data_IF_256969199949
#
_entry.id   IF_256969199949
#
_cell.length_a   1.000
_cell.length_b   1.000
_cell.length_c   1.000
_cell.angle_alpha   90.00
_cell.angle_beta   90.00
_cell.angle_gamma   90.00
#
_symmetry.space_group_name_H-M   'P 1'
#
loop_
_entity.id
_entity.type
_entity.pdbx_description
1 polymer ?
#
# COMPACT_ATOMS: atom_id res chain seq x y z
N UNK A 1 16.65 2.15 -9.43
CA UNK A 1 16.96 1.92 -7.54
C UNK A 1 17.15 3.48 -7.49
N UNK A 2 16.19 3.68 -6.29
CA UNK A 2 16.77 4.88 -5.35
C UNK A 2 17.46 4.51 -4.37
N UNK A 3 18.41 5.43 -3.93
CA UNK A 3 19.22 5.23 -3.27
C UNK A 3 18.95 4.72 -1.35
N UNK A 4 20.28 3.57 -1.31
CA UNK A 4 20.66 2.87 -0.25
C UNK A 4 20.60 4.56 0.97
N UNK A 5 20.13 4.67 2.20
CA UNK A 5 20.49 5.56 3.27
C UNK A 5 18.93 6.73 2.55
N UNK A 6 18.31 6.67 2.98
CA UNK A 6 17.53 8.08 3.62
C UNK A 6 17.19 7.77 5.11
N UNK A 7 17.52 9.05 5.87
CA UNK A 7 17.11 9.09 7.57
C UNK A 7 15.39 9.85 7.59
N UNK A 8 15.43 9.04 8.80
CA UNK A 8 13.70 8.85 9.70
C UNK A 8 13.14 10.13 9.57
N UNK A 9 12.91 11.10 8.65
CA UNK A 9 11.98 12.29 8.46
C UNK A 9 11.71 12.80 7.51
N UNK A 10 12.54 11.96 6.26
CA UNK A 10 11.95 12.55 5.21
C UNK A 10 10.16 12.68 4.48
N UNK A 11 9.38 13.72 4.28
CA UNK A 11 8.37 13.55 3.94
C UNK A 11 7.92 12.67 2.68
N UNK A 12 6.96 11.73 2.71
CA UNK A 12 7.13 10.71 2.04
C UNK A 12 6.47 11.76 0.21
N UNK A 13 7.00 11.07 -1.05
CA UNK A 13 7.29 11.91 -2.06
C UNK A 13 6.17 11.33 -3.25
N UNK A 14 5.90 11.92 -3.70
CA UNK A 14 5.09 10.92 -5.18
C UNK A 14 6.05 9.73 -5.60
N UNK A 15 6.89 9.74 -5.93
CA UNK A 15 7.67 8.71 -6.11
C UNK A 15 7.62 7.63 -5.18
N UNK A 16 7.97 7.90 -3.81
CA UNK A 16 8.45 7.18 -2.90
C UNK A 16 6.60 6.24 -3.49
N UNK A 17 5.68 6.78 -3.13
CA UNK A 17 4.26 6.39 -3.01
C UNK A 17 4.26 5.45 -4.35
N UNK A 18 4.32 5.82 -5.67
CA UNK A 18 4.74 4.77 -6.81
C UNK A 18 5.58 3.43 -6.15
N UNK A 19 6.69 3.63 -5.73
CA UNK A 19 7.22 2.50 -5.06
C UNK A 19 6.73 1.95 -4.32
N UNK A 20 5.90 2.03 -3.16
CA UNK A 20 4.98 1.58 -2.42
C UNK A 20 4.55 0.68 -3.00
N UNK A 21 3.32 1.45 -4.17
CA UNK A 21 2.12 0.60 -4.59
C UNK A 21 3.03 -0.55 -5.25
N UNK A 22 4.25 -0.38 -6.24
CA UNK A 22 4.97 -2.01 -6.80
C UNK A 22 5.20 -2.67 -5.82
N UNK A 23 6.31 -2.25 -4.66
CA UNK A 23 6.43 -3.02 -3.35
C UNK A 23 5.42 -4.00 -3.15
N UNK A 24 4.06 -3.58 -2.90
CA UNK A 24 2.67 -4.15 -2.65
C UNK A 24 2.67 -5.40 -3.30
N UNK A 25 2.58 -4.63 -4.96
CA UNK A 25 2.68 -6.12 -6.16
C UNK A 25 3.30 -7.27 -5.93
N UNK A 26 4.94 -6.47 -5.30
CA UNK A 26 5.62 -7.68 -5.32
C UNK A 26 5.59 -8.58 -4.02
N UNK A 27 4.48 -7.88 -3.40
CA UNK A 27 4.57 -8.67 -2.21
C UNK A 27 5.52 -8.22 -0.75
N UNK A 28 5.92 -7.28 -1.15
CA UNK A 28 6.86 -6.74 0.14
C UNK A 28 6.36 -6.77 1.29
N UNK A 29 7.44 -7.14 2.57
CA UNK A 29 6.41 -7.51 3.74
C UNK A 29 6.50 -5.79 4.04
N UNK A 30 5.66 -5.58 4.92
CA UNK A 30 5.19 -3.69 5.49
C UNK A 30 5.88 -3.45 6.45
N UNK A 31 6.74 -4.59 7.01
CA UNK A 31 8.09 -3.93 8.50
C UNK A 31 9.36 -3.48 7.28
N UNK A 32 9.39 -4.39 6.34
CA UNK A 32 10.51 -3.85 5.25
C UNK A 32 10.32 -2.06 4.69
N UNK A 33 8.84 -2.20 4.37
CA UNK A 33 8.50 -0.63 3.94
C UNK A 33 8.51 0.30 5.02
N UNK A 34 8.06 0.03 5.90
CA UNK A 34 8.71 0.93 7.30
C UNK A 34 9.96 1.66 7.53
N UNK A 35 10.53 0.24 7.51
CA UNK A 35 11.70 0.47 8.05
C UNK A 35 12.71 1.07 6.70
N UNK A 36 12.37 0.60 5.48
CA UNK A 36 13.02 1.63 4.21
C UNK A 36 12.68 2.58 3.89
N UNK A 37 11.24 3.20 3.98
CA UNK A 37 10.67 4.47 4.07
C UNK A 37 11.06 5.63 5.39
N UNK A 38 11.27 4.46 6.66
CA UNK A 38 11.06 5.37 7.92
C UNK A 38 9.79 5.97 7.93
N UNK A 39 8.79 5.59 7.79
CA UNK A 39 7.56 5.99 8.03
C UNK A 39 6.05 5.06 8.69
N UNK A 40 5.38 5.55 9.63
CA UNK A 40 4.63 4.22 10.12
C UNK A 40 3.62 3.50 9.04
N UNK A 41 3.23 2.50 9.67
CA UNK A 41 1.79 1.68 8.97
C UNK A 41 1.04 2.29 8.16
N UNK A 42 0.63 3.59 8.77
CA UNK A 42 -0.57 4.02 8.77
C UNK A 42 -0.55 4.79 7.34
N UNK A 43 0.92 5.82 7.32
CA UNK A 43 1.10 6.27 5.36
C UNK A 43 0.97 5.28 4.86
N UNK A 44 1.70 4.31 4.85
CA UNK A 44 1.50 3.32 3.80
C UNK A 44 -0.08 3.09 3.42
N UNK A 45 -0.60 2.77 4.54
CA UNK A 45 -2.23 2.70 4.14
C UNK A 45 -2.77 4.12 3.52
N UNK A 46 -2.71 5.13 4.16
CA UNK A 46 -2.79 6.42 3.14
C UNK A 46 -2.43 6.30 1.82
N UNK A 47 -1.53 6.20 0.96
CA UNK A 47 -1.16 5.96 0.24
C UNK A 47 -1.72 4.25 -0.75
N UNK A 48 -1.80 3.35 -0.01
CA UNK A 48 -2.57 2.69 -0.51
C UNK A 48 -4.62 2.81 -0.80
N UNK A 49 -5.06 3.38 0.42
CA UNK A 49 -6.33 4.14 0.12
C UNK A 49 -6.44 5.21 -1.01
N UNK A 50 -5.42 5.39 -1.11
CA UNK A 50 -5.14 6.43 -2.27
C UNK A 50 -5.75 8.18 -1.95
N UNK A 51 -5.61 8.49 -0.19
CA UNK A 51 -5.84 10.02 0.04
C UNK A 51 -4.86 10.40 0.30
N UNK A 52 -3.49 9.78 0.14
CA UNK A 52 -1.78 10.55 -0.34
C UNK A 52 -2.07 10.15 -1.94
N UNK A 53 -1.32 11.12 -2.24
CA UNK A 53 -1.11 10.99 -4.06
C UNK A 53 -1.57 9.76 -4.74
N UNK A 54 -3.19 10.11 -5.24
CA UNK A 54 -4.16 9.48 -5.77
C UNK A 54 -3.52 9.12 -7.36
N UNK A 55 -2.67 10.36 -7.87
CA UNK A 55 -2.13 9.80 -9.34
C UNK A 55 -0.97 8.87 -9.12
N UNK A 56 -0.62 8.44 -8.32
CA UNK A 56 0.72 7.57 -7.97
C UNK A 56 0.64 6.41 -8.27
N UNK A 57 -0.91 6.06 -8.10
CA UNK A 57 -1.50 4.74 -8.21
C UNK A 57 -1.49 4.31 -9.57
N UNK A 58 -1.96 4.93 -10.71
CA UNK A 58 -1.82 4.61 -12.20
C UNK A 58 -0.47 4.70 -12.69
N UNK A 59 0.67 5.48 -12.19
CA UNK A 59 1.82 6.04 -12.26
C UNK A 59 2.81 4.60 -12.14
N UNK A 60 2.13 3.59 -11.13
CA UNK A 60 2.53 2.76 -10.10
C UNK A 60 2.50 1.62 -11.18
N UNK A 61 1.33 1.64 -11.48
CA UNK A 61 0.76 0.42 -12.82
C UNK A 61 0.85 0.26 -13.83
N UNK A 62 1.16 1.32 -14.16
CA UNK A 62 1.86 1.71 -16.02
C UNK A 62 3.70 0.87 -15.80
N UNK A 63 4.32 1.97 -14.92
CA UNK A 63 5.78 1.32 -14.42
C UNK A 63 5.74 -0.49 -13.92
N UNK A 64 4.66 -0.86 -13.38
CA UNK A 64 4.91 -2.09 -13.06
C UNK A 64 4.10 -3.22 -14.15
N UNK A 65 3.59 -3.08 -15.30
CA UNK A 65 3.36 -3.47 -16.47
C UNK A 65 4.64 -3.36 -17.42
N UNK A 66 5.53 -2.50 -17.44
CA UNK A 66 6.40 -2.06 -17.90
C UNK A 66 7.40 -2.96 -17.17
N UNK A 67 7.74 -2.69 -16.14
CA UNK A 67 8.64 -3.34 -15.75
C UNK A 67 8.40 -5.31 -15.46
N UNK A 68 7.31 -5.67 -14.50
CA UNK A 68 7.10 -7.29 -14.59
C UNK A 68 6.57 -7.56 -15.46
N UNK A 69 6.22 -7.88 -16.42
CA UNK A 69 4.71 -7.94 -17.75
C UNK A 69 4.64 -9.15 -16.89
N UNK A 70 5.10 -10.73 -17.36
CA UNK A 70 4.69 -11.53 -16.58
C UNK A 70 3.81 -11.76 -15.26
N UNK A 71 4.20 -10.40 -14.41
CA UNK A 71 3.82 -10.76 -13.12
C UNK A 71 2.74 -9.46 -12.64
N UNK A 72 2.20 -9.26 -13.63
CA UNK A 72 0.99 -7.88 -13.85
C UNK A 72 -0.09 -8.75 -14.64
N UNK A 73 -0.04 -9.46 -15.53
CA UNK A 73 -0.94 -10.47 -15.90
C UNK A 73 -1.75 -11.09 -14.73
N UNK A 74 -0.63 -11.72 -13.28
CA UNK A 74 -1.29 -11.90 -12.46
C UNK A 74 -1.94 -11.36 -11.19
N UNK A 75 -1.76 -9.99 -11.60
CA UNK A 75 -1.64 -9.03 -10.39
C UNK A 75 -2.96 -8.07 -10.86
N UNK A 76 -3.84 -8.58 -9.49
CA UNK A 76 -5.20 -7.73 -9.47
C UNK A 76 -4.48 -6.12 -9.10
N UNK A 77 -4.71 -5.43 -9.89
CA UNK A 77 -4.22 -3.71 -9.43
C UNK A 77 -5.15 -3.10 -8.67
N UNK A 78 -6.81 -4.00 -8.18
CA UNK A 78 -7.69 -3.32 -7.73
C UNK A 78 -7.58 -3.72 -6.24
N UNK A 79 -6.84 -1.98 -5.68
CA UNK A 79 -7.38 -2.19 -4.19
C UNK A 79 -8.76 -1.59 -3.38
N UNK A 80 -8.90 -2.82 -2.75
CA UNK A 80 -11.05 -2.46 -2.65
C UNK A 80 -10.30 -2.34 -0.75
N UNK A 81 -10.90 -1.42 -0.46
CA UNK A 81 -11.48 -1.09 1.50
C UNK A 81 -12.57 -1.98 1.32
N UNK A 82 -12.12 -3.36 2.02
CA UNK A 82 -12.78 -4.04 2.85
C UNK A 82 -13.77 -3.22 3.90
N UNK A 83 -15.28 -2.99 3.72
CA UNK A 83 -15.66 -2.04 4.97
C UNK A 83 -15.22 -3.13 5.85
N UNK A 84 -14.91 -2.48 7.52
CA UNK A 84 -15.20 -3.21 8.32
C UNK A 84 -16.82 -3.42 8.86
N UNK A 85 -18.13 -3.85 8.34
CA UNK A 85 -18.95 -4.27 9.15
C UNK A 85 -18.73 -3.63 10.58
N UNK A 86 -19.26 -2.54 11.01
CA UNK A 86 -19.73 -2.69 12.71
C UNK A 86 -20.25 -3.84 12.88
N UNK A 87 -19.54 -4.83 13.75
CA UNK A 87 -20.63 -6.05 14.33
C UNK A 87 -22.09 -5.18 14.92
N UNK A 88 -23.00 -5.23 14.26
CA UNK A 88 -24.21 -4.90 14.50
C UNK A 88 -24.17 -5.29 16.55
N UNK A 89 -25.50 -4.30 17.18
CA UNK A 89 -25.54 -5.01 18.26
C UNK A 89 -26.13 -5.74 18.58
N UNK A 90 -25.67 -7.06 17.94
CA UNK A 90 -26.98 -8.72 18.12
C UNK A 90 -25.75 -9.84 18.32
N UNK A 91 -24.98 -9.08 19.76
CA UNK A 91 -24.70 -10.31 20.98
C UNK A 91 -26.22 -9.85 21.44
N UNK A 92 -26.96 -10.91 20.98
CA UNK A 92 -28.57 -11.23 21.46
C UNK A 92 -27.69 -12.66 22.57
N UNK A 93 -28.37 -11.80 23.79
CA UNK A 93 -28.13 -13.04 24.78
C UNK A 93 -28.41 -14.26 24.88
N UNK A 94 -27.13 -15.15 25.06
CA UNK A 94 -27.27 -17.07 24.60
C UNK A 94 -26.98 -17.68 25.80
N UNK A 95 -27.23 -17.16 27.23
CA UNK A 95 -26.92 -17.88 27.73
C UNK A 95 -28.64 -17.38 29.12
N UNK A 96 -28.95 -18.92 29.00
CA UNK A 96 -30.48 -19.49 30.15
C UNK A 96 -29.96 -20.29 31.08
#
# INVERSE_FOLDING_TARGET
MPPADRPESSRLVEADAIEIWIARWLRVPIKALIQRYGCDARRLYEVWWGERFPASRAKAEAQFKACYPSLADRTSFGYRRIPRARPGDEQLGFFD
#
